data_IF_858041728243
#
_entry.id   IF_858041728243
#
_cell.length_a   1.000
_cell.length_b   1.000
_cell.length_c   1.000
_cell.angle_alpha   90.00
_cell.angle_beta   90.00
_cell.angle_gamma   90.00
#
_symmetry.space_group_name_H-M   'P 1'
#
loop_
_entity.id
_entity.type
_entity.pdbx_description
1 polymer ?
#
# COMPACT_ATOMS: atom_id res chain seq x y z
N UNK A 1 14.00 24.62 25.35
CA UNK A 1 13.15 23.94 25.86
C UNK A 1 11.67 23.86 25.19
N UNK A 2 10.95 25.48 24.44
CA UNK A 2 9.71 25.67 23.98
C UNK A 2 9.97 25.16 22.47
N UNK A 3 11.22 25.28 21.59
CA UNK A 3 11.30 25.50 20.49
C UNK A 3 12.04 23.57 20.10
N UNK A 4 12.35 22.78 21.01
CA UNK A 4 12.82 21.71 21.14
C UNK A 4 11.88 20.74 21.42
N UNK A 5 10.78 21.51 21.95
CA UNK A 5 9.40 20.96 21.58
C UNK A 5 8.42 20.90 20.39
N UNK A 6 8.63 21.89 19.51
CA UNK A 6 7.73 22.36 18.68
C UNK A 6 8.69 21.91 17.75
N UNK A 7 9.95 21.10 17.80
CA UNK A 7 10.95 20.57 16.58
C UNK A 7 9.97 19.09 17.07
N UNK A 8 10.28 18.77 18.25
CA UNK A 8 9.81 17.27 18.16
C UNK A 8 8.58 17.02 17.76
N UNK A 9 7.32 17.70 18.11
CA UNK A 9 5.89 17.61 17.49
C UNK A 9 5.89 17.57 15.79
N UNK A 10 6.80 18.20 15.22
CA UNK A 10 6.93 18.39 13.48
C UNK A 10 7.48 17.18 13.26
N UNK A 11 8.57 16.92 13.96
CA UNK A 11 8.85 15.48 13.63
C UNK A 11 8.02 14.41 13.32
N UNK A 12 7.17 14.12 14.95
CA UNK A 12 6.35 13.51 15.37
C UNK A 12 5.23 13.17 14.48
N UNK A 13 4.94 14.62 14.06
CA UNK A 13 3.40 14.76 12.87
C UNK A 13 4.00 14.24 11.38
N UNK A 14 5.15 14.37 11.11
CA UNK A 14 5.83 14.23 9.64
C UNK A 14 6.16 12.42 9.85
N UNK A 15 6.48 12.01 11.08
CA UNK A 15 6.65 10.46 11.16
C UNK A 15 4.89 9.57 11.10
N UNK A 16 4.47 10.44 11.91
CA UNK A 16 2.93 9.61 11.46
C UNK A 16 2.16 9.59 10.38
N UNK A 17 2.68 10.56 8.95
CA UNK A 17 2.23 11.38 7.85
C UNK A 17 2.80 10.33 7.01
N UNK A 18 3.96 10.04 7.14
CA UNK A 18 4.75 8.56 6.63
C UNK A 18 4.03 7.09 6.79
N UNK A 19 3.57 7.31 8.00
CA UNK A 19 3.18 5.81 7.77
C UNK A 19 1.56 5.90 7.75
N UNK A 20 0.77 6.97 7.94
CA UNK A 20 -0.19 7.45 7.17
C UNK A 20 -0.76 6.76 5.67
N UNK A 21 0.88 7.64 5.29
CA UNK A 21 0.60 7.59 3.69
C UNK A 21 0.97 6.21 3.27
N UNK A 22 1.86 5.32 3.80
CA UNK A 22 2.63 4.62 3.22
C UNK A 22 1.95 3.15 3.87
N UNK A 23 0.89 2.79 4.85
CA UNK A 23 0.18 2.01 5.33
C UNK A 23 -1.05 2.12 4.95
N UNK A 24 -2.22 3.16 4.85
CA UNK A 24 -3.37 3.63 4.43
C UNK A 24 -3.42 3.57 3.03
N UNK A 25 -2.79 4.63 2.52
CA UNK A 25 -2.86 5.77 1.21
C UNK A 25 -2.23 4.43 0.75
N UNK A 26 -1.35 4.57 0.20
CA UNK A 26 -0.45 3.64 -0.79
C UNK A 26 -0.95 2.54 -1.01
N UNK A 27 -0.95 1.19 -0.51
CA UNK A 27 -1.48 0.17 -0.40
C UNK A 27 -3.00 0.10 -1.52
N UNK A 28 -4.22 0.80 -1.35
CA UNK A 28 -5.17 1.04 -1.37
C UNK A 28 -5.01 1.57 -2.92
N UNK A 29 -4.17 2.79 -3.20
CA UNK A 29 -3.32 2.83 -5.00
C UNK A 29 -3.41 1.97 -5.41
N UNK A 30 -2.19 0.91 -4.74
CA UNK A 30 -1.54 -0.06 -5.37
C UNK A 30 -3.07 -1.13 -6.01
N UNK A 31 -3.85 -1.57 -4.59
CA UNK A 31 -4.88 -2.45 -4.96
C UNK A 31 -6.15 -2.10 -6.62
N UNK A 32 -6.09 -1.08 -6.50
CA UNK A 32 -6.62 -0.12 -7.72
C UNK A 32 -6.03 -0.58 -8.88
N UNK A 33 -4.44 0.13 -9.00
CA UNK A 33 -3.35 0.10 -10.27
C UNK A 33 -3.57 -1.73 -10.38
N UNK A 34 -3.34 -2.24 -9.49
CA UNK A 34 -2.88 -3.98 -9.81
C UNK A 34 -4.42 -4.43 -10.74
N UNK A 35 -6.16 -4.39 -9.73
CA UNK A 35 -6.78 -4.57 -10.13
C UNK A 35 -6.88 -4.10 -11.56
N UNK A 36 -7.08 -3.01 -11.90
CA UNK A 36 -7.22 -2.18 -13.00
C UNK A 36 -6.36 -3.07 -14.24
N UNK A 37 -5.23 -3.39 -13.78
CA UNK A 37 -4.35 -4.42 -14.95
C UNK A 37 -4.98 -5.84 -15.14
N UNK A 38 -5.51 -6.61 -13.65
CA UNK A 38 -5.92 -7.62 -13.69
C UNK A 38 -7.20 -7.45 -14.57
N UNK A 39 -8.52 -6.56 -14.55
CA UNK A 39 -9.63 -6.49 -14.79
C UNK A 39 -9.66 -6.32 -16.49
N UNK A 40 -8.87 -5.57 -17.37
CA UNK A 40 -8.85 -5.39 -18.78
C UNK A 40 -9.10 -6.83 -19.86
N UNK A 41 -10.03 -6.61 -19.94
CA UNK A 41 -10.51 -8.08 -20.80
C UNK A 41 -9.78 -8.18 -22.66
N UNK A 42 -8.58 -8.70 -22.57
CA UNK A 42 -7.88 -9.15 -23.97
C UNK A 42 -6.57 -8.58 -24.16
N UNK A 43 -5.71 -8.65 -22.99
CA UNK A 43 -4.16 -8.23 -22.89
C UNK A 43 -3.53 -9.46 -22.59
N UNK A 44 -4.10 -9.90 -21.98
CA UNK A 44 -3.38 -11.37 -20.24
C UNK A 44 -4.47 -12.41 -20.69
N UNK A 45 -5.53 -12.22 -20.97
CA UNK A 45 -5.89 -14.19 -21.39
C UNK A 45 -5.10 -14.86 -21.52
N UNK A 46 -4.40 -14.94 -22.82
CA UNK A 46 -3.38 -15.80 -23.13
C UNK A 46 -2.13 -15.70 -22.71
N UNK A 47 -1.78 -15.36 -21.66
CA UNK A 47 -0.32 -15.66 -21.52
C UNK A 47 -0.66 -16.75 -19.42
N UNK A 48 -0.78 -17.85 -19.45
CA UNK A 48 -0.53 -17.97 -17.85
C UNK A 48 1.05 -18.10 -17.41
N UNK A 49 2.58 -17.59 -18.23
CA UNK A 49 3.24 -16.94 -17.46
C UNK A 49 3.11 -15.90 -16.74
N UNK A 50 2.22 -14.60 -17.07
CA UNK A 50 1.68 -13.65 -16.80
C UNK A 50 1.09 -13.26 -15.61
N UNK A 51 -0.23 -13.95 -16.15
CA UNK A 51 -0.92 -14.62 -15.32
C UNK A 51 -0.16 -14.99 -13.53
N UNK A 52 0.54 -16.15 -13.82
CA UNK A 52 1.30 -16.31 -12.55
C UNK A 52 2.28 -15.18 -12.05
N UNK A 53 2.64 -14.49 -12.69
CA UNK A 53 3.80 -13.22 -11.84
C UNK A 53 2.91 -12.24 -11.12
N UNK A 54 1.32 -12.29 -11.32
CA UNK A 54 1.12 -10.97 -10.85
C UNK A 54 0.42 -11.44 -9.82
N UNK A 55 -0.38 -12.39 -9.72
CA UNK A 55 -0.60 -13.25 -8.43
C UNK A 55 0.12 -12.98 -7.45
N UNK A 56 1.32 -12.89 -7.29
CA UNK A 56 2.23 -12.95 -6.16
C UNK A 56 1.86 -11.58 -5.23
N UNK A 57 2.59 -10.49 -6.65
CA UNK A 57 2.51 -9.02 -5.84
C UNK A 57 1.05 -8.64 -5.23
N UNK A 58 -0.19 -9.27 -6.03
CA UNK A 58 -1.40 -8.56 -5.08
C UNK A 58 -1.56 -9.72 -3.89
N UNK A 59 -1.21 -10.90 -3.74
CA UNK A 59 -0.91 -11.48 -2.12
C UNK A 59 -0.21 -11.19 -1.45
N UNK A 60 0.88 -10.37 -2.01
CA UNK A 60 1.65 -9.51 -0.82
C UNK A 60 1.21 -8.38 -0.63
N UNK A 61 0.49 -8.06 -1.13
CA UNK A 61 -0.16 -6.56 -1.11
C UNK A 61 -1.16 -6.42 0.07
N UNK A 62 -2.48 -7.77 -0.49
CA UNK A 62 -3.06 -7.94 0.55
C UNK A 62 -2.78 -8.39 1.89
N UNK A 63 -1.66 -8.98 2.12
CA UNK A 63 -1.20 -9.48 3.27
C UNK A 63 -0.74 -8.73 4.09
N UNK A 64 -0.11 -8.05 3.34
CA UNK A 64 0.86 -5.90 3.78
C UNK A 64 -0.63 -5.30 4.45
N UNK A 65 -1.85 -4.93 3.66
CA UNK A 65 -3.18 -4.25 3.81
C UNK A 65 -3.56 -5.21 5.12
N UNK A 66 -3.85 -6.65 5.57
CA UNK A 66 -4.50 -7.18 6.56
C UNK A 66 -3.55 -6.78 7.84
N UNK A 67 -2.62 -7.03 7.81
CA UNK A 67 -1.20 -6.75 8.99
C UNK A 67 -1.48 -5.20 9.42
N UNK A 68 -1.39 -4.25 8.41
CA UNK A 68 -1.69 -2.95 8.56
C UNK A 68 -2.69 -2.55 9.50
N UNK A 69 -3.97 -3.10 8.71
CA UNK A 69 -5.26 -3.07 9.44
C UNK A 69 -5.33 -3.86 11.26
N UNK A 70 -4.96 -5.06 10.75
CA UNK A 70 -4.51 -5.43 12.13
C UNK A 70 -3.94 -5.03 13.55
N UNK A 71 -2.68 -3.54 13.18
CA UNK A 71 -2.17 -3.25 14.54
C UNK A 71 -2.98 -1.87 14.58
N UNK A 72 -3.71 -1.49 13.39
CA UNK A 72 -4.44 0.23 13.75
C UNK A 72 -5.77 0.02 14.36
N UNK A 73 -6.58 -1.57 14.09
CA UNK A 73 -7.70 -1.89 15.32
C UNK A 73 -7.29 -2.66 16.33
#
# INVERSE_FOLDING_TARGET
MRDDIRKFLIIYAECFIIIFVMGGVLPNILDHVLNHFYNQPGTYENSILVGGQLIKPLEILYNYMYIFNSILR
#
